data_IF_267130764769
#
_entry.id   IF_267130764769
#
_cell.length_a   1.000
_cell.length_b   1.000
_cell.length_c   1.000
_cell.angle_alpha   90.00
_cell.angle_beta   90.00
_cell.angle_gamma   90.00
#
_symmetry.space_group_name_H-M   'P 1'
#
loop_
_entity.id
_entity.type
_entity.pdbx_description
1 polymer ?
#
# COMPACT_ATOMS: atom_id res chain seq x y z
N UNK A 1 -22.85 -10.90 1.84
CA UNK A 1 -21.98 -9.29 1.98
C UNK A 1 -22.08 -9.14 3.20
N UNK A 2 -21.04 -8.63 3.86
CA UNK A 2 -21.19 -9.03 5.53
C UNK A 2 -21.15 -7.24 5.43
N UNK A 3 -22.61 -6.97 6.05
CA UNK A 3 -23.09 -5.68 6.07
C UNK A 3 -22.51 -4.86 7.46
N UNK A 4 -21.46 -5.05 7.83
CA UNK A 4 -20.68 -4.16 8.53
C UNK A 4 -20.55 -2.92 8.24
N UNK A 5 -20.98 -1.66 9.24
CA UNK A 5 -20.75 -0.64 8.78
C UNK A 5 -19.36 -0.22 8.80
N UNK A 6 -18.96 0.92 8.00
CA UNK A 6 -17.68 1.39 7.62
C UNK A 6 -17.44 2.31 8.60
N UNK A 7 -16.60 2.23 9.39
CA UNK A 7 -16.15 3.03 10.34
C UNK A 7 -14.83 4.25 9.54
N UNK A 8 -13.60 3.88 9.08
CA UNK A 8 -13.18 4.14 8.08
C UNK A 8 -12.11 4.00 6.92
N UNK A 9 -12.58 4.76 6.42
CA UNK A 9 -11.79 4.78 4.77
C UNK A 9 -10.50 5.15 4.67
N UNK A 10 -9.88 4.68 3.65
CA UNK A 10 -7.94 4.53 3.32
C UNK A 10 -8.00 4.82 1.74
N UNK A 11 -7.61 5.63 1.14
CA UNK A 11 -7.82 6.38 -0.34
C UNK A 11 -6.55 6.60 -0.93
N UNK A 12 -6.12 6.73 -2.06
CA UNK A 12 -5.01 7.07 -2.35
C UNK A 12 -5.26 8.15 -2.61
N UNK A 13 -4.56 9.32 -2.34
CA UNK A 13 -4.28 10.68 -2.28
C UNK A 13 -4.61 11.30 -4.39
N UNK A 14 -5.61 11.41 -4.68
CA UNK A 14 -5.12 11.47 -6.24
C UNK A 14 -4.06 12.27 -7.31
N UNK A 15 -3.41 13.22 -6.31
CA UNK A 15 -2.05 14.45 -5.91
C UNK A 15 -1.15 13.54 -5.90
N UNK A 16 -0.94 12.49 -5.33
CA UNK A 16 0.12 11.94 -5.03
C UNK A 16 0.21 11.01 -5.97
N UNK A 17 -0.84 10.14 -6.03
CA UNK A 17 -1.18 8.89 -7.15
C UNK A 17 -0.46 9.57 -8.66
N UNK A 18 -1.14 10.83 -8.94
CA UNK A 18 -0.82 11.25 -10.68
C UNK A 18 0.42 11.47 -10.57
N UNK A 19 1.32 12.33 -9.39
CA UNK A 19 2.47 12.52 -8.94
C UNK A 19 3.29 11.37 -9.30
N UNK A 20 3.21 10.61 -8.69
CA UNK A 20 4.07 9.44 -8.56
C UNK A 20 4.35 8.28 -10.10
N UNK A 21 2.73 8.19 -10.52
CA UNK A 21 2.46 7.41 -12.00
C UNK A 21 3.43 8.53 -12.14
N UNK A 22 3.23 9.51 -12.84
CA UNK A 22 4.16 10.57 -13.52
C UNK A 22 5.49 10.60 -13.68
N UNK A 23 6.13 10.61 -12.69
CA UNK A 23 7.24 10.35 -11.90
C UNK A 23 8.13 9.17 -12.63
N UNK A 24 7.19 7.80 -12.50
CA UNK A 24 7.37 6.44 -12.83
C UNK A 24 8.01 6.38 -14.48
N UNK A 25 6.43 7.17 -15.47
CA UNK A 25 6.24 6.90 -16.51
C UNK A 25 7.39 7.97 -17.19
N UNK A 26 7.65 8.83 -16.75
CA UNK A 26 8.43 10.02 -17.26
C UNK A 26 10.03 9.22 -17.45
N UNK A 27 10.01 8.61 -16.08
CA UNK A 27 11.55 8.11 -15.84
C UNK A 27 11.80 6.71 -16.91
N UNK A 28 10.68 6.34 -17.16
CA UNK A 28 10.67 4.58 -17.63
C UNK A 28 10.61 4.95 -19.12
N UNK A 29 10.07 6.40 -19.19
CA UNK A 29 10.04 6.70 -21.34
C UNK A 29 11.71 7.41 -21.22
N UNK A 30 12.27 8.28 -20.41
CA UNK A 30 13.36 8.75 -20.40
C UNK A 30 14.53 7.97 -20.75
N UNK A 31 14.68 6.75 -19.52
CA UNK A 31 15.75 5.36 -19.80
C UNK A 31 15.44 4.71 -21.39
N UNK A 32 13.79 4.80 -21.99
CA UNK A 32 13.48 4.02 -22.88
C UNK A 32 14.36 4.93 -24.21
N UNK A 33 14.26 5.80 -24.03
CA UNK A 33 14.27 7.11 -25.06
C UNK A 33 16.10 7.63 -25.40
N UNK A 34 16.87 7.44 -24.04
CA UNK A 34 17.92 7.47 -23.97
C UNK A 34 18.87 5.90 -25.08
N UNK A 35 17.75 5.03 -24.42
CA UNK A 35 18.59 3.36 -25.51
C UNK A 35 18.51 3.85 -26.50
N UNK A 36 17.18 4.36 -27.44
CA UNK A 36 17.42 4.78 -28.36
C UNK A 36 18.26 5.65 -28.99
N UNK A 37 18.10 6.66 -28.42
CA UNK A 37 18.60 7.96 -29.78
C UNK A 37 20.33 7.99 -29.10
N UNK A 38 21.08 7.48 -28.13
CA UNK A 38 22.22 7.66 -27.48
C UNK A 38 22.83 6.52 -27.28
N UNK A 39 23.00 5.82 -28.09
CA UNK A 39 22.75 3.84 -28.15
C UNK A 39 24.47 3.69 -27.35
N UNK A 40 25.16 3.64 -26.47
CA UNK A 40 26.29 3.51 -25.68
C UNK A 40 26.72 2.56 -25.92
N UNK A 41 26.12 0.78 -26.76
CA UNK A 41 27.11 -0.35 -27.06
C UNK A 41 25.45 -1.08 -26.91
N UNK A 42 25.38 -2.28 -27.93
CA UNK A 42 24.07 -3.07 -27.59
C UNK A 42 23.74 -4.12 -26.23
N UNK A 43 24.94 -4.28 -25.62
CA UNK A 43 24.42 -5.03 -24.02
C UNK A 43 23.79 -3.80 -23.75
N UNK A 44 24.04 -2.50 -23.18
CA UNK A 44 23.89 -1.63 -22.57
C UNK A 44 22.32 -0.84 -22.99
N UNK A 45 21.88 -0.81 -24.46
CA UNK A 45 20.97 -0.60 -24.74
C UNK A 45 19.94 -2.09 -24.74
N UNK A 46 20.19 -3.27 -24.20
CA UNK A 46 19.31 -4.26 -23.94
C UNK A 46 19.04 -4.33 -22.29
N UNK A 47 20.03 -3.52 -21.53
CA UNK A 47 20.06 -3.22 -20.21
C UNK A 47 18.74 -2.68 -19.71
N UNK A 48 19.36 -1.21 -20.55
CA UNK A 48 18.31 0.07 -20.47
C UNK A 48 16.71 -0.12 -20.65
N UNK A 49 16.76 -0.75 -21.95
CA UNK A 49 15.57 -0.85 -22.37
C UNK A 49 14.62 -1.95 -20.86
N UNK A 50 15.29 -2.77 -20.28
CA UNK A 50 14.92 -4.23 -19.35
C UNK A 50 14.69 -3.04 -18.53
N UNK A 51 15.74 -2.33 -18.05
CA UNK A 51 15.44 -1.62 -16.84
C UNK A 51 14.31 -0.37 -17.12
N UNK A 52 13.90 0.15 -18.19
CA UNK A 52 12.66 0.78 -18.68
C UNK A 52 11.29 0.27 -18.23
N UNK A 53 11.38 -1.27 -19.46
CA UNK A 53 10.02 -2.39 -18.75
C UNK A 53 10.06 -2.20 -17.72
N UNK A 54 10.95 -2.40 -16.73
CA UNK A 54 10.88 -2.77 -15.54
C UNK A 54 10.20 -1.29 -14.44
N UNK A 55 10.54 -0.28 -14.55
CA UNK A 55 9.55 0.42 -14.33
C UNK A 55 8.76 1.22 -14.79
N UNK A 56 8.41 1.03 -15.97
CA UNK A 56 6.95 1.18 -16.40
C UNK A 56 6.05 0.12 -15.96
N UNK A 57 6.72 -1.18 -15.45
CA UNK A 57 6.15 -2.31 -14.93
C UNK A 57 5.54 -2.11 -13.50
N UNK A 58 6.69 -1.16 -12.51
CA UNK A 58 5.78 -0.66 -11.14
C UNK A 58 5.23 0.49 -11.49
N UNK A 59 5.04 1.62 -12.24
CA UNK A 59 4.11 2.21 -12.42
C UNK A 59 2.44 1.96 -13.08
N UNK A 60 2.39 0.46 -13.50
CA UNK A 60 1.52 0.26 -13.81
C UNK A 60 0.67 -0.42 -12.44
N UNK A 61 1.90 -0.94 -11.85
CA UNK A 61 1.16 -1.54 -10.82
C UNK A 61 0.47 -0.72 -9.71
N UNK A 62 1.75 0.67 -9.65
CA UNK A 62 0.97 1.78 -9.16
C UNK A 62 -0.31 1.65 -9.64
N UNK A 63 -0.34 2.36 -10.41
CA UNK A 63 -1.45 2.99 -11.15
C UNK A 63 -2.94 1.51 -10.75
N UNK A 64 -3.02 0.68 -10.97
CA UNK A 64 -3.60 -0.20 -10.51
C UNK A 64 -4.17 -0.58 -9.04
N UNK A 65 -3.11 -0.60 -8.37
CA UNK A 65 -2.96 -1.15 -6.88
C UNK A 65 -4.02 0.26 -6.11
N UNK A 66 -3.31 1.60 -6.69
CA UNK A 66 -3.61 2.98 -6.25
C UNK A 66 -5.58 2.89 -6.36
N UNK A 67 -5.94 2.39 -6.75
CA UNK A 67 -7.58 2.10 -6.97
C UNK A 67 -8.09 1.41 -6.20
N UNK A 68 -7.40 0.92 -5.26
CA UNK A 68 -8.02 0.05 -4.11
C UNK A 68 -8.22 1.08 -3.15
N UNK A 69 -9.38 0.47 -2.47
CA UNK A 69 -9.77 1.36 -1.08
C UNK A 69 -9.72 0.43 -0.45
N UNK A 70 -8.73 0.98 0.86
CA UNK A 70 -8.79 -0.24 2.33
C UNK A 70 -10.19 0.54 3.19
N UNK A 71 -10.49 -0.08 3.86
CA UNK A 71 -12.22 0.34 4.64
C UNK A 71 -11.59 -1.05 6.19
N UNK A 72 -12.11 0.38 7.04
CA UNK A 72 -12.07 -0.63 8.25
C UNK A 72 -13.24 -0.84 8.42
N UNK A 73 -13.54 -2.31 9.20
CA UNK A 73 -15.20 -2.53 9.66
C UNK A 73 -15.15 -3.03 11.05
N UNK A 74 -15.93 -3.83 12.14
CA UNK A 74 -15.74 -4.25 13.04
C UNK A 74 -15.29 -5.52 12.98
N UNK A 75 -15.33 -6.60 11.71
CA UNK A 75 -14.47 -7.48 11.27
C UNK A 75 -13.00 -7.33 11.27
N UNK A 76 -12.45 -6.32 10.79
CA UNK A 76 -11.17 -5.93 10.85
C UNK A 76 -11.01 -5.01 9.28
N UNK A 77 -9.35 -4.97 8.91
CA UNK A 77 -9.21 -4.32 7.61
C UNK A 77 -9.58 -5.44 6.74
N UNK A 78 -9.84 -4.71 5.75
CA UNK A 78 -10.71 -5.62 4.16
C UNK A 78 -10.04 -4.42 3.02
N UNK A 79 -10.34 -5.09 1.99
CA UNK A 79 -10.52 -4.26 0.44
C UNK A 79 -11.88 -3.95 -0.07
N UNK A 80 -12.24 -3.08 -0.04
CA UNK A 80 -13.79 -2.97 -0.57
C UNK A 80 -13.53 -3.48 -1.91
N UNK A 81 -14.82 -4.39 -1.63
CA UNK A 81 -15.18 -5.86 -3.16
C UNK A 81 -14.08 -6.79 -2.88
N UNK A 82 -12.90 -6.66 -2.24
CA UNK A 82 -12.20 -7.82 -2.60
C UNK A 82 -11.63 -8.34 -1.31
N UNK A 83 -10.70 -9.05 -1.22
CA UNK A 83 -9.53 -9.70 0.36
C UNK A 83 -10.27 -9.00 1.83
N UNK A 84 -10.21 -9.46 2.45
CA UNK A 84 -9.82 -9.21 3.83
C UNK A 84 -8.01 -9.16 3.82
N UNK A 85 -8.10 -8.11 4.53
CA UNK A 85 -6.64 -7.56 4.87
C UNK A 85 -5.72 -8.22 5.74
N UNK A 86 -6.68 -7.76 6.77
CA UNK A 86 -6.28 -8.72 8.61
C UNK A 86 -7.81 -8.67 9.20
N UNK A 87 -7.99 -9.67 9.56
CA UNK A 87 -9.20 -9.71 10.55
C UNK A 87 -9.06 -9.13 12.22
N UNK A 88 -10.28 -8.31 13.12
CA UNK A 88 -9.49 -7.66 14.07
C UNK A 88 -9.06 -8.70 15.37
N UNK A 89 -9.83 -10.06 15.02
CA UNK A 89 -8.93 -10.94 15.97
C UNK A 89 -7.49 -11.30 15.65
N UNK A 90 -7.00 -10.91 14.39
CA UNK A 90 -5.93 -11.31 14.45
C UNK A 90 -5.06 -10.13 15.09
N UNK A 91 -5.22 -9.07 14.91
CA UNK A 91 -4.56 -8.12 15.00
C UNK A 91 -4.09 -7.87 16.57
N UNK A 92 -2.82 -7.90 16.93
CA UNK A 92 -2.25 -7.75 18.02
C UNK A 92 -1.97 -6.44 18.16
N UNK A 93 -1.22 -5.56 17.29
CA UNK A 93 -0.48 -3.81 18.00
C UNK A 93 -1.05 -3.21 16.33
N UNK A 94 -1.21 -1.99 16.66
CA UNK A 94 -1.20 -0.94 15.40
C UNK A 94 0.10 -0.05 16.25
N UNK A 95 1.06 0.35 14.71
CA UNK A 95 2.14 1.22 15.35
C UNK A 95 2.11 2.34 14.51
N UNK A 96 1.81 3.51 14.86
CA UNK A 96 1.66 5.13 14.04
C UNK A 96 3.40 6.06 14.07
N UNK A 97 3.98 5.40 15.43
CA UNK A 97 5.58 6.11 14.93
C UNK A 97 6.25 6.38 13.78
N UNK A 98 7.22 7.08 13.93
CA UNK A 98 8.23 7.41 12.86
C UNK A 98 9.43 6.36 12.78
N UNK A 99 9.56 5.73 13.77
CA UNK A 99 10.36 4.66 13.99
C UNK A 99 9.94 3.30 13.94
N UNK A 100 8.97 3.46 12.77
CA UNK A 100 7.75 2.19 12.51
C UNK A 100 8.45 1.87 11.31
N UNK A 101 8.87 0.29 10.72
CA UNK A 101 8.85 0.19 9.51
C UNK A 101 7.59 0.29 8.32
N UNK A 102 6.95 1.32 8.31
CA UNK A 102 5.98 1.78 8.02
C UNK A 102 5.98 2.52 6.91
N UNK A 103 4.67 2.17 5.32
CA UNK A 103 5.51 2.88 4.72
C UNK A 103 4.79 4.22 4.45
N UNK A 104 5.41 5.52 3.83
CA UNK A 104 5.36 6.87 3.82
C UNK A 104 3.66 7.36 4.15
N UNK A 105 3.32 8.04 5.08
CA UNK A 105 2.27 8.68 5.46
C UNK A 105 1.49 7.33 5.85
N UNK A 106 1.79 6.41 6.39
CA UNK A 106 1.42 5.26 6.77
C UNK A 106 1.47 4.58 8.31
N UNK A 107 0.14 3.61 8.36
CA UNK A 107 0.41 3.24 9.99
C UNK A 107 0.90 1.82 9.33
N UNK A 108 1.55 0.49 10.61
CA UNK A 108 1.57 -1.01 10.74
C UNK A 108 1.11 -1.80 11.68
N UNK A 109 0.43 -2.65 11.08
CA UNK A 109 -0.48 -3.56 11.87
C UNK A 109 0.27 -4.71 12.11
N UNK A 110 0.29 -5.59 13.27
CA UNK A 110 0.89 -6.79 13.37
C UNK A 110 0.29 -7.88 14.17
N UNK A 111 -0.01 -8.68 13.27
CA UNK A 111 -0.57 -9.83 13.52
C UNK A 111 -0.06 -11.49 14.57
N UNK A 112 -1.43 -11.83 15.15
CA UNK A 112 -0.74 -13.12 16.29
C UNK A 112 -0.02 -13.63 15.25
N UNK A 113 -0.87 -14.41 13.89
CA UNK A 113 -0.25 -15.35 13.07
C UNK A 113 0.40 -14.62 11.60
N UNK A 114 1.13 -15.54 11.15
CA UNK A 114 1.79 -15.54 9.87
C UNK A 114 0.41 -15.53 8.78
N UNK A 115 0.66 -14.43 8.03
CA UNK A 115 -0.31 -14.17 6.57
C UNK A 115 0.24 -14.31 5.59
N UNK A 116 -0.42 -14.96 4.33
CA UNK A 116 -0.47 -14.95 2.87
C UNK A 116 0.40 -13.99 2.64
N UNK A 117 1.48 -13.77 1.81
CA UNK A 117 1.95 -12.46 1.22
C UNK A 117 0.99 -12.05 0.21
N UNK A 118 1.11 -10.59 0.23
CA UNK A 118 0.28 -9.86 -0.40
C UNK A 118 0.89 -8.08 -0.59
N UNK A 119 0.91 -7.93 -1.93
CA UNK A 119 1.76 -6.16 -2.11
C UNK A 119 0.25 -5.57 -3.28
N UNK A 120 -0.18 -4.49 -2.38
CA UNK A 120 -0.69 -3.03 -3.37
C UNK A 120 -0.49 -2.35 -3.63
N UNK A 121 0.98 -1.81 -4.76
CA UNK A 121 1.43 -1.04 -4.45
C UNK A 121 1.24 0.20 -4.45
N UNK A 122 1.86 0.86 -3.31
CA UNK A 122 0.99 2.31 -2.99
C UNK A 122 0.11 2.47 -1.96
N UNK A 123 -0.48 1.25 -1.81
CA UNK A 123 -1.88 1.46 -0.86
C UNK A 123 -1.42 0.35 0.33
N UNK A 124 -0.95 -0.91 0.47
CA UNK A 124 -1.16 -1.90 1.40
C UNK A 124 0.16 -2.93 0.71
N UNK A 125 1.20 -3.26 2.13
CA UNK A 125 1.76 -4.94 1.72
C UNK A 125 1.55 -5.72 3.21
N UNK A 126 1.83 -7.50 2.65
CA UNK A 126 1.35 -8.20 4.10
C UNK A 126 2.42 -8.90 3.63
N UNK A 127 3.57 -8.99 4.84
CA UNK A 127 4.92 -9.82 4.93
C UNK A 127 4.40 -10.90 5.91
N UNK A 128 4.57 -12.49 6.45
CA UNK A 128 4.60 -12.55 7.40
C UNK A 128 3.83 -12.36 8.69
N UNK A 129 3.94 -11.54 9.35
CA UNK A 129 2.92 -11.09 10.67
C UNK A 129 3.08 -9.64 10.43
N UNK A 130 3.23 -9.62 9.74
CA UNK A 130 3.20 -7.57 9.34
C UNK A 130 2.72 -7.16 8.05
N UNK A 131 1.77 -6.14 8.61
CA UNK A 131 0.60 -5.47 7.57
C UNK A 131 0.89 -3.97 7.52
N UNK A 132 1.81 -3.40 6.15
CA UNK A 132 1.83 -1.97 6.42
C UNK A 132 0.88 -1.48 5.65
N UNK A 133 0.17 -0.34 5.91
CA UNK A 133 -1.23 0.61 5.60
C UNK A 133 -0.31 1.76 4.86
N UNK A 134 -0.16 2.36 3.93
CA UNK A 134 0.29 3.34 3.25
C UNK A 134 0.59 3.38 2.20
N UNK A 135 1.31 4.61 1.69
CA UNK A 135 2.11 4.89 0.27
C UNK A 135 1.80 6.08 -0.07
N UNK A 136 0.78 6.04 -0.86
CA UNK A 136 0.26 7.22 -1.61
C UNK A 136 -1.09 7.50 -1.04
N UNK A 137 -1.21 7.09 0.11
CA UNK A 137 -2.59 7.42 0.96
C UNK A 137 -2.66 9.09 1.66
N UNK A 138 -3.31 9.59 2.07
CA UNK A 138 -3.22 10.91 3.24
C UNK A 138 -3.12 10.16 4.17
N UNK A 139 -1.86 10.95 4.67
CA UNK A 139 -1.57 10.63 5.78
C UNK A 139 -2.53 11.50 7.02
N UNK A 140 -3.03 11.94 6.82
CA UNK A 140 -4.44 12.59 7.87
C UNK A 140 -5.74 11.04 8.10
N UNK A 141 -5.74 10.39 6.92
CA UNK A 141 -6.60 9.31 7.11
C UNK A 141 -6.23 7.92 7.37
N UNK A 142 -4.89 7.88 7.23
CA UNK A 142 -4.20 6.75 7.65
C UNK A 142 -3.99 6.83 9.25
N UNK A 143 -3.52 8.05 9.85
CA UNK A 143 -3.97 8.44 10.81
C UNK A 143 -5.05 8.48 11.57
N UNK A 144 -5.97 8.76 11.40
CA UNK A 144 -7.37 8.58 11.85
C UNK A 144 -7.65 7.06 11.78
N UNK A 145 -7.59 5.89 10.39
CA UNK A 145 -7.72 5.13 10.89
C UNK A 145 -7.18 4.45 11.53
N UNK A 146 -6.03 4.55 11.89
CA UNK A 146 -5.09 3.47 12.67
C UNK A 146 -5.47 3.76 14.47
N UNK A 147 -5.76 5.38 14.46
CA UNK A 147 -6.47 5.73 16.04
C UNK A 147 -7.59 4.91 16.21
N UNK A 148 -8.92 5.00 15.23
CA UNK A 148 -9.94 4.18 14.93
C UNK A 148 -9.84 2.14 15.57
N UNK A 149 -8.95 1.81 14.76
CA UNK A 149 -7.98 0.15 15.28
C UNK A 149 -7.56 0.31 16.40
N UNK A 150 -7.22 1.38 17.17
CA UNK A 150 -6.76 1.05 18.37
C UNK A 150 -7.48 1.03 19.42
N UNK A 151 -8.48 1.83 18.83
CA UNK A 151 -10.01 1.89 19.90
C UNK A 151 -10.42 0.59 19.99
N UNK A 152 -10.79 0.16 18.80
CA UNK A 152 -11.59 -1.37 18.42
C UNK A 152 -10.92 -2.46 18.99
N UNK A 153 -9.41 -2.38 19.13
CA UNK A 153 -9.08 -3.18 19.78
C UNK A 153 -8.54 -3.14 21.33
N UNK A 154 -8.58 -1.91 21.84
CA UNK A 154 -8.66 -1.80 23.74
C UNK A 154 -10.33 -2.14 23.88
N UNK A 155 -11.47 -1.69 23.14
CA UNK A 155 -12.81 -2.05 23.41
C UNK A 155 -12.69 -4.11 23.35
N UNK A 156 -12.01 -4.36 22.56
CA UNK A 156 -11.81 -6.08 21.87
C UNK A 156 -11.56 -6.73 23.94
N UNK A 157 -10.26 -5.85 24.27
CA UNK A 157 -9.43 -6.60 25.42
C UNK A 157 -10.48 -5.82 26.79
N UNK A 158 -11.57 -5.11 26.66
CA UNK A 158 -12.13 -5.14 27.82
C UNK A 158 -13.44 -6.17 27.63
N UNK A 159 -14.04 -6.68 26.50
CA UNK A 159 -15.22 -7.15 26.80
C UNK A 159 -14.64 -8.85 26.45
N UNK A 160 -13.73 -9.23 26.11
CA UNK A 160 -13.18 -10.76 26.32
C UNK A 160 -12.24 -11.11 27.74
#
# INVERSE_FOLDING_TARGET
MSTDPVIARLEASPARRLFAIGVLYGLGGLLALLALLRPPGPGYVVMLLALAALVLWVGERLRQGSRTVVELTGDGLRERGGAVIAPLGEIVRVERGAFAFKPSNGFLVTLRTPAARAWVPGMWWRMGRRVGLGGVTPGGQAKAMADQLALLLAARERDG
#
